data_IF_635638211620
#
_entry.id   IF_635638211620
#
_cell.length_a   1.000
_cell.length_b   1.000
_cell.length_c   1.000
_cell.angle_alpha   90.00
_cell.angle_beta   90.00
_cell.angle_gamma   90.00
#
_symmetry.space_group_name_H-M   'P 1'
#
loop_
_entity.id
_entity.type
_entity.pdbx_description
1 polymer ?
#
# COMPACT_ATOMS: atom_id res chain seq x y z
N UNK A 1 -7.04 -19.79 20.41
CA UNK A 1 -7.04 -18.97 20.85
C UNK A 1 -8.26 -18.27 20.91
N UNK A 2 -9.08 -18.19 21.53
CA UNK A 2 -10.49 -17.31 21.65
C UNK A 2 -10.32 -15.84 21.34
N UNK A 3 -10.46 -15.44 19.85
CA UNK A 3 -10.38 -13.96 19.91
C UNK A 3 -11.69 -13.13 21.03
N UNK A 4 -10.62 -12.95 21.85
CA UNK A 4 -11.65 -11.25 22.40
C UNK A 4 -12.52 -10.68 21.90
N UNK A 5 -13.24 -11.05 21.99
CA UNK A 5 -14.76 -10.03 21.64
C UNK A 5 -15.01 -8.89 21.70
N UNK A 6 -14.19 -7.97 21.44
CA UNK A 6 -14.38 -6.14 21.86
C UNK A 6 -15.70 -6.32 21.25
N UNK A 7 -16.65 -5.32 21.83
CA UNK A 7 -18.15 -4.89 21.98
C UNK A 7 -18.10 -4.10 20.51
N UNK A 8 -19.62 -4.37 19.83
CA UNK A 8 -19.98 -4.44 18.49
C UNK A 8 -19.70 -3.10 17.88
N UNK A 9 -19.07 -2.00 19.41
CA UNK A 9 -19.19 -0.80 18.90
C UNK A 9 -17.71 -0.39 18.99
N UNK A 10 -16.99 -1.15 19.20
CA UNK A 10 -15.75 -0.90 19.66
C UNK A 10 -14.85 -0.40 18.04
N UNK A 11 -14.30 0.85 18.04
CA UNK A 11 -13.76 1.15 16.79
C UNK A 11 -13.06 0.89 16.00
N UNK A 12 -13.21 0.02 15.14
CA UNK A 12 -11.87 -0.69 13.92
C UNK A 12 -11.46 0.31 12.68
N UNK A 13 -10.44 -0.35 12.68
CA UNK A 13 -9.61 -0.27 11.02
C UNK A 13 -9.32 -1.68 10.57
N UNK A 14 -9.54 -1.63 9.50
CA UNK A 14 -8.92 -2.84 8.80
C UNK A 14 -8.24 -2.83 7.89
N UNK A 15 -7.00 -3.52 7.71
CA UNK A 15 -6.17 -3.00 6.83
C UNK A 15 -6.19 -4.18 5.93
N UNK A 16 -6.79 -4.19 4.64
CA UNK A 16 -7.02 -5.09 3.35
C UNK A 16 -5.81 -5.43 2.19
N UNK A 17 -4.98 -6.21 2.35
CA UNK A 17 -4.40 -6.45 1.28
C UNK A 17 -3.60 -7.58 1.05
N UNK A 18 -2.41 -7.85 0.65
CA UNK A 18 -1.54 -8.64 0.36
C UNK A 18 -0.48 -8.67 1.48
N UNK A 19 0.79 -9.86 0.97
CA UNK A 19 2.32 -9.99 2.19
C UNK A 19 2.48 -8.48 2.64
N UNK A 20 2.48 -7.63 1.64
CA UNK A 20 2.58 -6.37 1.72
C UNK A 20 1.80 -5.91 3.40
N UNK A 21 0.66 -6.30 3.33
CA UNK A 21 -0.18 -5.64 4.17
C UNK A 21 -0.01 -6.70 5.67
N UNK A 22 0.23 -7.77 5.28
CA UNK A 22 0.20 -9.16 6.54
C UNK A 22 1.65 -8.75 7.26
N UNK A 23 2.95 -8.44 6.67
CA UNK A 23 3.74 -8.76 7.67
C UNK A 23 3.74 -7.41 7.82
N UNK A 24 3.20 -5.87 7.66
CA UNK A 24 3.25 -4.87 8.52
C UNK A 24 3.05 -4.77 9.93
N UNK A 25 2.19 -6.05 10.45
CA UNK A 25 2.53 -6.28 12.07
C UNK A 25 3.99 -7.56 12.42
N UNK A 26 4.55 -7.80 11.57
CA UNK A 26 5.77 -7.93 12.21
C UNK A 26 6.73 -7.47 13.12
N UNK A 27 7.51 -7.78 13.74
CA UNK A 27 7.95 -6.47 14.60
C UNK A 27 9.00 -6.58 14.41
N UNK A 28 10.17 -6.95 13.66
CA UNK A 28 11.08 -6.55 12.58
C UNK A 28 10.90 -5.61 11.73
N UNK A 29 9.49 -5.44 11.12
CA UNK A 29 9.77 -4.70 10.31
C UNK A 29 9.06 -3.24 10.56
N UNK A 30 8.58 -3.17 11.66
CA UNK A 30 8.09 -1.70 12.41
C UNK A 30 7.36 -0.85 11.43
N UNK A 31 5.94 -2.20 10.66
CA UNK A 31 4.89 -1.26 9.37
C UNK A 31 4.06 -0.91 10.09
N UNK A 32 3.45 -0.77 9.18
CA UNK A 32 1.83 0.47 9.40
C UNK A 32 0.95 -0.07 10.10
N UNK A 33 1.18 -1.45 10.20
CA UNK A 33 0.01 -2.05 11.45
C UNK A 33 0.49 -2.05 12.72
N UNK A 34 2.02 -2.41 13.22
CA UNK A 34 2.35 -1.96 14.11
C UNK A 34 2.31 -0.45 14.70
N UNK A 35 2.45 0.38 13.63
CA UNK A 35 2.02 1.87 14.16
C UNK A 35 0.92 2.46 14.26
N UNK A 36 0.01 1.60 13.76
CA UNK A 36 -1.58 1.72 14.18
C UNK A 36 -1.77 1.44 15.00
N UNK A 37 -1.24 0.36 15.68
CA UNK A 37 -1.74 -0.42 17.31
C UNK A 37 -0.82 0.96 18.51
N UNK A 38 0.38 0.70 18.34
CA UNK A 38 1.09 1.97 18.85
C UNK A 38 0.22 2.95 19.16
N UNK A 39 -0.29 3.95 18.32
CA UNK A 39 -0.75 5.20 17.92
C UNK A 39 -2.25 5.05 18.71
N UNK A 40 -3.03 4.42 18.45
CA UNK A 40 -4.37 3.88 18.75
C UNK A 40 -4.43 3.31 20.30
N UNK A 41 -3.20 2.96 20.79
CA UNK A 41 -2.51 1.85 21.97
C UNK A 41 -4.51 1.78 22.60
N UNK A 42 -5.48 0.80 23.10
CA UNK A 42 -6.59 0.77 23.96
C UNK A 42 -7.48 1.70 23.60
N UNK A 43 -7.74 1.89 22.02
CA UNK A 43 -8.71 3.14 21.94
C UNK A 43 -9.10 2.84 20.54
N UNK A 44 -8.48 2.28 19.63
CA UNK A 44 -9.19 1.60 18.22
C UNK A 44 -8.25 0.16 17.92
N UNK A 45 -8.82 -0.62 17.21
CA UNK A 45 -8.92 -1.95 17.26
C UNK A 45 -8.22 -2.14 15.78
N UNK A 46 -7.17 -2.99 15.59
CA UNK A 46 -6.91 -2.64 14.15
C UNK A 46 -6.67 -4.37 13.86
N UNK A 47 -7.36 -4.28 12.74
CA UNK A 47 -7.51 -6.21 12.14
C UNK A 47 -6.42 -5.77 10.93
N UNK A 48 -5.46 -6.66 10.68
CA UNK A 48 -4.93 -7.20 9.44
C UNK A 48 -5.47 -8.18 9.02
N UNK A 49 -5.56 -8.32 7.69
CA UNK A 49 -6.64 -8.99 6.50
C UNK A 49 -5.15 -8.98 5.39
N UNK A 50 -4.43 -9.20 5.42
CA UNK A 50 -3.31 -8.83 4.57
C UNK A 50 -3.50 -11.09 4.09
N UNK A 51 -3.10 -11.41 3.21
CA UNK A 51 -3.09 -12.36 2.48
C UNK A 51 -2.69 -12.63 1.46
N UNK A 52 -3.15 -12.28 0.40
CA UNK A 52 -3.01 -12.12 -1.12
C UNK A 52 -3.15 -11.49 -2.17
N UNK A 53 -3.33 -11.77 -3.67
CA UNK A 53 -4.24 -11.51 -4.68
C UNK A 53 -5.54 -10.10 -4.30
N UNK A 54 -5.78 -10.11 -5.66
CA UNK A 54 -6.99 -9.02 -5.70
C UNK A 54 -8.14 -10.22 -6.06
N UNK A 55 -7.67 -10.74 -6.88
CA UNK A 55 -8.52 -11.98 -7.56
C UNK A 55 -9.08 -12.78 -6.36
N UNK A 56 -8.33 -13.43 -5.57
CA UNK A 56 -8.09 -15.06 -4.76
C UNK A 56 -9.22 -13.72 -3.53
N UNK A 57 -8.70 -12.51 -3.13
CA UNK A 57 -9.25 -12.05 -1.93
C UNK A 57 -10.63 -12.08 -2.16
N UNK A 58 -11.15 -11.67 -3.15
CA UNK A 58 -13.51 -11.14 -3.33
C UNK A 58 -13.55 -12.13 -2.44
N UNK A 59 -13.28 -13.56 -2.05
CA UNK A 59 -14.00 -14.42 -1.26
C UNK A 59 -13.75 -13.67 0.74
N UNK A 60 -12.85 -13.55 0.50
CA UNK A 60 -11.85 -13.25 1.68
C UNK A 60 -12.86 -11.67 2.20
N UNK A 61 -12.69 -10.82 1.74
CA UNK A 61 -13.28 -9.66 1.56
C UNK A 61 -14.51 -9.40 2.02
N UNK A 62 -15.40 -10.12 1.24
CA UNK A 62 -16.77 -10.58 1.77
C UNK A 62 -17.13 -10.99 3.50
N UNK A 63 -16.30 -11.70 3.48
CA UNK A 63 -16.52 -12.61 4.85
C UNK A 63 -16.34 -11.82 5.70
N UNK A 64 -14.76 -11.31 5.54
CA UNK A 64 -14.03 -10.70 6.95
C UNK A 64 -14.04 -9.19 7.01
N UNK A 65 -14.37 -8.42 5.83
CA UNK A 65 -14.74 -7.07 5.85
C UNK A 65 -16.65 -6.75 5.82
N UNK A 66 -17.30 -7.20 4.71
CA UNK A 66 -18.59 -6.73 4.50
C UNK A 66 -19.90 -7.61 5.53
N UNK A 67 -18.71 -8.57 5.52
CA UNK A 67 -20.01 -9.52 6.78
C UNK A 67 -19.66 -9.31 7.90
N UNK A 68 -18.63 -9.28 8.36
CA UNK A 68 -18.06 -8.96 10.01
C UNK A 68 -18.70 -6.68 9.95
N UNK A 69 -18.65 -6.30 9.06
CA UNK A 69 -19.48 -5.15 9.00
C UNK A 69 -21.06 -5.18 9.30
N UNK A 70 -21.65 -6.09 8.56
CA UNK A 70 -22.63 -6.54 8.47
C UNK A 70 -23.51 -6.82 9.91
N UNK A 71 -22.75 -8.00 10.87
CA UNK A 71 -22.68 -8.78 11.79
C UNK A 71 -22.74 -7.61 13.07
N UNK A 72 -21.90 -6.82 13.14
CA UNK A 72 -21.61 -5.65 13.95
C UNK A 72 -22.74 -4.39 14.00
N UNK A 73 -23.13 -4.32 12.43
CA UNK A 73 -23.92 -2.82 12.61
C UNK A 73 -23.22 -1.95 12.73
N UNK A 74 -23.92 -0.66 12.59
CA UNK A 74 -23.30 0.70 13.09
C UNK A 74 -23.00 0.87 14.29
N UNK A 75 -22.06 2.36 14.45
CA UNK A 75 -20.96 2.36 13.56
C UNK A 75 -19.93 1.57 12.84
N UNK A 76 -19.84 1.66 11.51
CA UNK A 76 -18.95 0.71 10.73
C UNK A 76 -17.21 1.07 11.29
N UNK A 77 -16.53 0.43 10.59
CA UNK A 77 -15.27 0.73 11.01
C UNK A 77 -14.93 2.08 10.58
N UNK A 78 -13.54 2.61 11.09
CA UNK A 78 -13.36 4.43 10.94
C UNK A 78 -12.75 4.23 9.66
N UNK A 79 -11.97 3.68 9.39
CA UNK A 79 -11.36 3.15 7.62
C UNK A 79 -10.85 1.66 7.37
N UNK A 80 -10.86 1.65 5.86
CA UNK A 80 -10.03 0.40 5.60
C UNK A 80 -8.99 0.68 4.27
N UNK A 81 -8.19 0.37 4.47
CA UNK A 81 -6.94 0.14 3.72
C UNK A 81 -6.95 -1.15 2.56
N UNK A 82 -7.21 -0.34 1.58
CA UNK A 82 -7.04 -1.38 0.87
C UNK A 82 -5.41 -1.31 -0.29
N UNK A 83 -4.66 -2.12 0.09
CA UNK A 83 -3.31 -2.26 -0.21
C UNK A 83 -2.81 -3.81 -1.67
N UNK A 84 -3.13 -3.20 -2.73
CA UNK A 84 -3.24 -4.13 -3.84
C UNK A 84 -2.75 -3.92 -5.10
N UNK A 85 -1.90 -4.99 -5.71
CA UNK A 85 -1.82 -4.68 -7.01
C UNK A 85 -0.28 -5.31 -7.23
N UNK A 86 0.57 -5.25 -5.78
CA UNK A 86 2.40 -5.88 -6.23
C UNK A 86 2.26 -7.48 -6.72
N UNK A 87 1.19 -8.23 -6.57
CA UNK A 87 1.49 -9.32 -6.69
C UNK A 87 0.34 -9.26 -8.57
N UNK A 88 -0.28 -8.71 -8.66
CA UNK A 88 -1.66 -8.62 -9.70
C UNK A 88 -0.79 -8.13 -11.09
N UNK A 89 0.33 -7.29 -10.64
CA UNK A 89 1.03 -6.65 -11.99
C UNK A 89 2.22 -7.55 -11.87
N UNK A 90 2.19 -9.14 -12.11
CA UNK A 90 3.66 -9.85 -12.49
C UNK A 90 3.09 -10.24 -13.42
N UNK A 91 4.26 -10.59 -14.39
CA UNK A 91 3.96 -11.05 -15.42
C UNK A 91 4.16 -12.00 -15.75
N UNK A 92 3.28 -12.14 -16.86
CA UNK A 92 2.56 -14.09 -17.34
C UNK A 92 3.45 -15.01 -16.99
N UNK A 93 3.45 -16.06 -16.24
CA UNK A 93 4.15 -17.02 -16.12
C UNK A 93 5.03 -16.93 -14.95
N UNK A 94 5.54 -15.47 -14.69
CA UNK A 94 6.33 -15.36 -13.18
C UNK A 94 5.49 -15.01 -11.89
N UNK A 95 4.05 -15.12 -11.87
CA UNK A 95 3.61 -14.99 -10.44
C UNK A 95 1.85 -14.77 -11.16
N UNK A 96 1.10 -14.29 -10.14
CA UNK A 96 -0.52 -14.25 -9.85
C UNK A 96 -0.66 -12.95 -10.67
N UNK A 97 -0.86 -12.92 -11.71
CA UNK A 97 -1.44 -12.05 -13.29
C UNK A 97 -2.42 -11.54 -12.92
N UNK A 98 -3.42 -10.81 -12.94
CA UNK A 98 -4.73 -10.19 -13.05
C UNK A 98 -4.60 -9.26 -13.88
N UNK A 99 -5.37 -9.63 -15.42
CA UNK A 99 -5.20 -8.62 -16.68
C UNK A 99 -5.72 -7.22 -15.90
N UNK A 100 -5.66 -6.33 -16.12
CA UNK A 100 -5.34 -4.92 -15.90
C UNK A 100 -7.41 -4.29 -15.68
N UNK A 101 -7.47 -4.59 -16.74
CA UNK A 101 -9.13 -3.99 -16.64
C UNK A 101 -10.04 -5.31 -15.11
N UNK A 102 -10.18 -6.32 -15.18
CA UNK A 102 -10.21 -7.58 -14.19
C UNK A 102 -9.71 -6.63 -12.67
N UNK A 103 -8.61 -6.16 -12.69
CA UNK A 103 -7.96 -5.63 -11.82
C UNK A 103 -8.47 -4.78 -11.25
N UNK A 104 -8.91 -3.30 -12.53
CA UNK A 104 -9.82 -2.00 -12.12
C UNK A 104 -11.51 -2.53 -11.56
N UNK A 105 -12.08 -3.63 -11.96
CA UNK A 105 -13.25 -4.02 -11.30
C UNK A 105 -13.18 -4.50 -10.12
N UNK A 106 -12.21 -5.36 -10.23
CA UNK A 106 -12.03 -5.79 -8.09
C UNK A 106 -11.62 -4.55 -7.25
N UNK A 107 -10.97 -3.34 -7.61
CA UNK A 107 -11.07 -2.45 -6.58
C UNK A 107 -12.06 -1.72 -6.93
N UNK A 108 -12.64 -1.49 -7.89
CA UNK A 108 -14.40 -0.59 -7.95
C UNK A 108 -14.91 -1.41 -6.81
N UNK A 109 -15.10 -3.11 -7.04
CA UNK A 109 -15.73 -3.46 -6.65
C UNK A 109 -15.55 -3.09 -4.77
N UNK A 110 -14.85 -3.29 -4.60
CA UNK A 110 -14.35 -3.58 -2.72
C UNK A 110 -14.90 -2.24 -2.05
N UNK A 111 -13.78 -1.00 -3.19
CA UNK A 111 -14.38 0.43 -2.96
C UNK A 111 -16.35 0.64 -2.39
N UNK A 112 -16.65 0.38 -3.44
CA UNK A 112 -18.31 0.63 -3.95
C UNK A 112 -19.26 -0.21 -2.59
N UNK A 113 -18.57 -1.75 -2.43
CA UNK A 113 -19.27 -2.45 -1.47
C UNK A 113 -18.90 -1.73 -0.22
N UNK A 114 -17.56 -1.03 0.19
CA UNK A 114 -17.99 -0.32 1.50
C UNK A 114 -18.84 0.91 1.16
N UNK A 115 -18.58 1.52 0.34
CA UNK A 115 -19.34 3.17 0.55
C UNK A 115 -20.47 3.00 0.51
N UNK A 116 -21.54 1.81 -0.22
CA UNK A 116 -22.71 1.53 0.01
C UNK A 116 -23.49 0.78 0.89
N UNK A 117 -22.63 0.15 1.74
CA UNK A 117 -23.03 -0.58 2.72
C UNK A 117 -23.66 0.09 3.61
N UNK A 118 -25.00 -0.08 4.48
CA UNK A 118 -25.94 0.73 5.18
C UNK A 118 -24.92 0.71 6.95
N UNK A 119 -24.66 -0.12 6.85
CA UNK A 119 -23.35 0.25 8.27
C UNK A 119 -22.58 0.94 8.44
N UNK A 120 -21.76 1.28 7.37
CA UNK A 120 -20.49 1.82 6.63
C UNK A 120 -20.89 2.93 6.52
N UNK A 121 -21.55 3.73 6.57
CA UNK A 121 -21.97 5.48 5.77
C UNK A 121 -21.00 6.26 6.38
N UNK A 122 -20.34 5.89 7.72
CA UNK A 122 -19.05 6.78 8.27
C UNK A 122 -17.78 5.86 7.78
N UNK A 123 -18.07 4.95 7.25
CA UNK A 123 -16.13 4.24 7.00
C UNK A 123 -15.69 4.56 5.90
N UNK A 124 -14.81 5.41 6.08
CA UNK A 124 -13.63 5.74 4.71
C UNK A 124 -13.07 4.65 4.27
N UNK A 125 -12.26 4.87 3.24
CA UNK A 125 -11.89 4.02 2.23
C UNK A 125 -10.03 5.00 1.72
N UNK A 126 -9.02 4.08 2.55
CA UNK A 126 -7.48 4.67 1.56
C UNK A 126 -7.29 3.59 0.73
N UNK A 127 -7.08 3.95 -0.41
CA UNK A 127 -6.54 3.26 -1.90
C UNK A 127 -5.18 3.37 -1.52
N UNK A 128 -4.07 2.50 -1.50
CA UNK A 128 -2.78 2.41 -1.00
C UNK A 128 -2.17 1.78 -2.99
N UNK A 129 -1.37 2.24 -3.89
CA UNK A 129 -0.88 2.17 -4.84
C UNK A 129 0.14 1.29 -4.33
N UNK A 130 0.52 -0.17 -5.45
CA UNK A 130 1.70 -0.87 -5.15
C UNK A 130 2.75 0.02 -5.32
N UNK A 131 3.84 -0.68 -4.13
CA UNK A 131 5.38 0.08 -4.62
C UNK A 131 5.72 -0.53 -6.06
N UNK A 132 6.89 -0.06 -6.42
CA UNK A 132 8.12 -0.88 -7.14
C UNK A 132 8.46 -1.85 -6.64
N UNK A 133 9.22 -2.57 -7.63
CA UNK A 133 10.47 -3.65 -7.25
C UNK A 133 11.49 -2.86 -7.45
N UNK A 134 12.47 -3.64 -6.60
CA UNK A 134 13.69 -2.84 -6.39
C UNK A 134 14.70 -4.27 -7.28
N UNK A 135 14.67 -3.84 -8.63
CA UNK A 135 15.72 -4.34 -9.69
C UNK A 135 16.70 -4.10 -9.54
N UNK A 136 17.80 -4.53 -9.09
CA UNK A 136 19.49 -4.54 -9.83
C UNK A 136 19.54 -4.28 -10.90
N UNK A 137 20.19 -2.94 -11.53
CA UNK A 137 20.95 -2.40 -12.56
C UNK A 137 21.74 -4.39 -13.30
N UNK A 138 21.87 -4.02 -14.65
CA UNK A 138 22.67 -4.92 -15.15
C UNK A 138 23.98 -4.81 -14.54
N UNK A 139 25.01 -4.29 -13.89
CA UNK A 139 25.96 -3.43 -14.13
C UNK A 139 26.47 -3.05 -15.08
N UNK A 140 25.75 -3.10 -16.31
CA UNK A 140 26.47 -2.50 -16.97
C UNK A 140 26.96 -1.26 -17.47
N UNK A 141 28.06 -0.47 -16.91
CA UNK A 141 28.74 0.72 -17.30
C UNK A 141 28.06 1.63 -18.55
N UNK A 142 27.61 2.94 -17.92
CA UNK A 142 27.22 3.21 -19.60
C UNK A 142 28.24 3.12 -20.67
N UNK A 143 28.39 2.78 -21.81
CA UNK A 143 29.77 2.66 -22.84
C UNK A 143 29.55 4.57 -22.69
N UNK A 144 30.70 4.76 -23.09
CA UNK A 144 31.42 6.13 -23.32
C UNK A 144 30.50 6.89 -24.13
N UNK A 145 30.10 8.35 -23.69
CA UNK A 145 28.82 8.99 -24.31
C UNK A 145 28.76 9.04 -26.05
N UNK A 146 28.42 7.70 -26.20
CA UNK A 146 28.09 7.63 -27.60
C UNK A 146 26.25 7.48 -27.80
N UNK A 147 25.78 8.59 -28.33
CA UNK A 147 24.26 8.53 -28.10
C UNK A 147 23.69 6.88 -28.53
N UNK A 148 24.34 6.53 -29.76
CA UNK A 148 23.77 5.10 -30.87
C UNK A 148 23.91 4.60 -29.73
N UNK A 149 24.60 4.19 -28.93
CA UNK A 149 25.10 2.58 -27.78
C UNK A 149 24.63 3.33 -26.95
N UNK A 150 24.49 4.01 -26.28
CA UNK A 150 23.34 4.13 -24.91
C UNK A 150 21.93 3.81 -25.14
N UNK A 151 21.34 4.47 -26.27
CA UNK A 151 20.04 4.19 -26.78
C UNK A 151 19.83 2.54 -27.23
N UNK A 152 20.53 1.74 -27.95
CA UNK A 152 20.58 0.50 -28.05
C UNK A 152 20.55 -0.44 -26.77
N UNK A 153 21.44 0.11 -25.68
CA UNK A 153 21.47 -0.78 -24.32
C UNK A 153 20.13 -0.50 -23.74
N UNK A 154 19.86 0.65 -23.64
CA UNK A 154 18.64 0.45 -22.74
C UNK A 154 17.66 0.09 -23.58
N UNK A 155 17.45 0.05 -25.06
CA UNK A 155 16.35 -0.44 -25.88
C UNK A 155 16.65 -2.43 -25.28
N UNK A 156 17.36 -2.65 -24.77
CA UNK A 156 17.92 -4.01 -24.60
C UNK A 156 17.33 -4.41 -23.63
N UNK A 157 18.17 -3.48 -22.23
CA UNK A 157 17.64 -3.31 -21.19
C UNK A 157 15.72 -3.30 -21.23
N UNK A 158 15.19 -2.74 -21.46
CA UNK A 158 13.98 -2.64 -21.48
C UNK A 158 13.31 -4.18 -22.34
N UNK A 159 13.76 -5.12 -22.35
CA UNK A 159 13.18 -6.44 -23.01
C UNK A 159 13.24 -7.28 -22.00
N UNK A 160 14.06 -6.91 -20.97
CA UNK A 160 14.65 -7.95 -19.40
C UNK A 160 13.10 -7.86 -18.98
N UNK A 161 12.93 -9.46 -17.98
CA UNK A 161 12.29 -9.28 -17.27
C UNK A 161 12.23 -8.24 -16.32
N UNK A 162 13.32 -8.05 -15.97
CA UNK A 162 12.96 -6.84 -14.70
C UNK A 162 12.66 -5.93 -14.85
N UNK A 163 12.90 -4.94 -15.96
CA UNK A 163 12.52 -4.01 -16.26
C UNK A 163 10.69 -4.00 -16.73
N UNK A 164 10.26 -5.08 -17.93
CA UNK A 164 9.05 -5.48 -17.61
C UNK A 164 8.41 -5.70 -16.44
N UNK A 165 8.82 -5.87 -15.43
CA UNK A 165 7.96 -6.17 -14.20
C UNK A 165 8.32 -4.85 -13.36
N UNK A 166 8.85 -4.17 -13.54
CA UNK A 166 8.77 -2.82 -12.87
C UNK A 166 7.83 -1.95 -13.56
N UNK A 167 7.46 -2.03 -15.06
CA UNK A 167 6.79 -1.14 -15.56
C UNK A 167 5.66 -1.58 -15.53
N UNK A 168 5.21 -2.80 -15.55
CA UNK A 168 3.93 -3.38 -15.15
C UNK A 168 3.10 -2.66 -13.94
N UNK A 169 4.32 -3.00 -12.97
CA UNK A 169 3.69 -2.28 -11.52
C UNK A 169 3.33 -1.11 -11.56
N UNK A 170 4.49 -0.11 -12.56
CA UNK A 170 3.82 0.96 -12.43
C UNK A 170 2.61 1.56 -12.99
N UNK A 171 2.29 0.83 -14.36
CA UNK A 171 0.64 0.98 -14.66
C UNK A 171 -0.25 0.52 -13.47
N UNK A 172 0.05 -0.67 -12.53
CA UNK A 172 -0.90 -0.79 -11.65
C UNK A 172 -0.98 0.22 -10.66
N UNK A 173 0.04 0.72 -10.00
CA UNK A 173 0.00 2.02 -9.38
C UNK A 173 -0.58 2.94 -9.91
N UNK A 174 -0.10 3.81 -11.07
CA UNK A 174 -1.04 4.46 -12.06
C UNK A 174 -2.42 4.58 -12.02
N UNK A 175 -3.01 3.06 -11.91
CA UNK A 175 -3.99 2.75 -12.19
C UNK A 175 -5.05 3.30 -10.81
N UNK A 176 -4.35 2.75 -10.11
CA UNK A 176 -4.68 3.06 -8.20
C UNK A 176 -5.06 4.45 -8.14
N UNK A 177 -3.76 4.97 -8.26
CA UNK A 177 -3.97 6.76 -8.12
C UNK A 177 -5.10 6.70 -9.09
N UNK A 178 -5.74 7.09 -10.71
CA UNK A 178 -6.40 7.19 -11.37
C UNK A 178 -7.91 6.97 -10.54
N UNK A 179 -8.28 5.66 -10.06
CA UNK A 179 -9.44 5.13 -9.47
C UNK A 179 -9.70 6.39 -8.42
N UNK A 180 -8.92 5.88 -7.57
CA UNK A 180 -8.87 6.91 -6.35
C UNK A 180 -8.66 8.11 -6.08
N UNK A 181 -8.52 8.91 -7.42
CA UNK A 181 -8.74 10.35 -7.47
C UNK A 181 -10.17 10.63 -8.61
N UNK A 182 -10.82 9.48 -8.55
CA UNK A 182 -11.97 9.85 -9.38
C UNK A 182 -12.77 9.31 -8.35
N UNK A 183 -12.81 8.82 -7.45
CA UNK A 183 -13.57 8.47 -5.80
C UNK A 183 -13.43 9.83 -5.15
N UNK A 184 -12.29 10.61 -4.97
CA UNK A 184 -12.22 11.49 -4.08
C UNK A 184 -12.90 12.71 -4.56
N UNK A 185 -13.05 12.64 -5.87
CA UNK A 185 -13.91 13.70 -6.80
C UNK A 185 -15.77 13.40 -6.46
N UNK A 186 -16.14 12.39 -6.07
CA UNK A 186 -16.84 11.77 -5.83
C UNK A 186 -17.57 12.17 -4.11
N UNK A 187 -16.54 11.53 -3.46
CA UNK A 187 -17.07 11.74 -1.89
C UNK A 187 -15.69 12.38 -1.23
N UNK A 188 -15.72 12.39 -0.35
CA UNK A 188 -15.19 12.97 1.02
C UNK A 188 -14.61 11.99 1.88
N UNK A 189 -15.20 10.53 1.80
CA UNK A 189 -14.82 9.23 2.29
C UNK A 189 -13.54 8.94 2.16
N UNK A 190 -13.23 8.78 0.80
CA UNK A 190 -11.65 8.48 -0.06
C UNK A 190 -10.53 9.20 -0.17
N UNK A 191 -9.83 8.64 0.03
CA UNK A 191 -8.41 9.22 0.04
C UNK A 191 -7.87 8.23 -0.26
N UNK A 192 -6.55 8.72 -1.32
CA UNK A 192 -5.70 7.63 -2.29
C UNK A 192 -3.84 8.40 -1.89
N UNK A 193 -3.74 7.31 -1.57
CA UNK A 193 -2.03 7.64 -1.12
C UNK A 193 -1.38 6.84 -2.62
N UNK A 194 -0.62 7.99 -3.21
CA UNK A 194 0.14 6.96 -4.34
C UNK A 194 1.99 7.27 -3.73
N UNK A 195 1.44 5.85 -3.29
CA UNK A 195 2.85 5.48 -2.48
C UNK A 195 4.10 4.75 -3.57
N UNK A 196 3.75 4.16 -4.68
CA UNK A 196 5.02 4.62 -5.80
C UNK A 196 5.70 5.76 -5.78
N UNK A 197 5.20 6.81 -6.08
CA UNK A 197 5.96 8.34 -6.33
C UNK A 197 5.89 8.55 -4.51
N UNK A 198 5.58 8.36 -3.02
CA UNK A 198 6.41 8.96 -2.41
C UNK A 198 7.61 7.74 -2.23
N UNK A 199 7.59 6.44 -1.99
CA UNK A 199 8.70 5.61 -1.97
C UNK A 199 10.24 6.05 -2.65
N UNK A 200 9.59 6.21 -4.05
CA UNK A 200 10.54 6.68 -5.05
C UNK A 200 11.38 8.13 -4.97
N UNK A 201 10.76 8.85 -4.16
CA UNK A 201 10.82 10.35 -3.89
C UNK A 201 11.93 10.12 -2.74
N UNK A 202 11.59 9.47 -1.88
CA UNK A 202 12.20 8.98 -0.74
C UNK A 202 13.49 8.34 -0.68
N UNK A 203 13.76 7.61 -1.70
CA UNK A 203 14.91 6.80 -2.11
C UNK A 203 15.64 7.84 -2.67
N UNK A 204 15.01 8.67 -3.71
CA UNK A 204 15.83 9.88 -4.32
C UNK A 204 16.62 11.08 -3.73
N UNK A 205 15.40 11.21 -2.75
CA UNK A 205 16.08 12.26 -1.68
C UNK A 205 17.46 11.84 -0.87
N UNK A 206 17.23 10.59 -0.57
CA UNK A 206 18.58 9.86 -0.01
C UNK A 206 19.93 10.16 -0.88
N UNK A 207 19.41 9.91 -1.83
CA UNK A 207 20.77 9.90 -2.64
C UNK A 207 21.14 11.43 -3.11
N UNK A 208 20.60 12.43 -3.06
CA UNK A 208 20.60 13.83 -3.04
C UNK A 208 20.00 14.49 -4.70
N UNK A 209 19.33 13.33 -5.16
CA UNK A 209 18.26 13.76 -5.82
C UNK A 209 17.28 15.01 -6.01
N UNK A 210 17.60 16.31 -6.82
CA UNK A 210 16.25 17.61 -6.49
C UNK A 210 14.81 16.72 -6.98
N UNK A 211 14.07 17.77 -6.58
CA UNK A 211 12.70 17.49 -7.45
C UNK A 211 12.61 17.65 -8.80
N UNK A 212 13.35 18.06 -9.29
CA UNK A 212 13.76 18.53 -10.73
C UNK A 212 14.31 17.19 -11.36
N UNK A 213 15.32 16.64 -10.80
CA UNK A 213 15.79 15.52 -10.78
C UNK A 213 14.95 14.37 -10.91
N UNK A 214 14.26 14.36 -10.21
CA UNK A 214 13.50 13.36 -9.97
C UNK A 214 12.70 13.00 -11.34
N UNK A 215 12.12 14.38 -11.86
CA UNK A 215 11.39 14.44 -12.45
C UNK A 215 12.16 13.44 -14.22
N UNK A 216 13.58 14.26 -14.44
CA UNK A 216 14.09 13.67 -15.30
C UNK A 216 14.19 12.10 -15.07
N UNK A 217 14.70 11.71 -13.94
CA UNK A 217 14.72 10.38 -14.02
C UNK A 217 13.27 9.22 -14.61
N UNK A 218 12.01 10.15 -14.00
CA UNK A 218 10.73 9.81 -13.97
C UNK A 218 10.86 9.47 -15.65
N UNK A 219 10.40 10.38 -16.76
CA UNK A 219 10.55 10.65 -17.92
C UNK A 219 11.61 9.70 -18.50
N UNK A 220 12.57 9.55 -17.95
CA UNK A 220 13.22 8.47 -18.50
C UNK A 220 13.68 7.40 -18.27
N UNK A 221 12.20 6.86 -17.02
CA UNK A 221 11.99 5.38 -16.88
C UNK A 221 13.21 4.94 -16.04
N UNK A 222 14.30 5.54 -15.35
CA UNK A 222 15.73 5.73 -14.40
C UNK A 222 14.94 6.11 -13.12
N UNK A 223 13.69 6.06 -12.54
CA UNK A 223 13.68 5.96 -11.48
C UNK A 223 14.09 4.59 -10.63
N UNK A 224 14.58 4.22 -9.21
CA UNK A 224 15.11 3.45 -8.71
C UNK A 224 14.33 2.34 -8.94
N UNK A 225 15.32 0.94 -9.11
CA UNK A 225 14.51 -0.18 -9.27
C UNK A 225 14.05 -0.46 -10.62
N UNK A 226 14.42 0.33 -11.65
CA UNK A 226 13.75 0.31 -13.01
C UNK A 226 14.67 -0.92 -13.57
N UNK A 227 16.11 -1.17 -13.17
CA UNK A 227 17.23 -1.74 -13.89
C UNK A 227 17.80 -1.14 -15.14
N UNK A 228 16.90 -0.24 -15.43
CA UNK A 228 17.82 0.59 -16.64
C UNK A 228 19.19 0.50 -16.20
N UNK A 229 19.73 0.75 -17.69
CA UNK A 229 21.51 1.35 -17.47
C UNK A 229 21.25 2.86 -17.19
N UNK A 230 22.23 2.98 -15.55
CA UNK A 230 21.83 4.70 -14.89
C UNK A 230 21.09 4.43 -13.95
N UNK A 231 20.23 3.72 -13.54
CA UNK A 231 19.45 3.66 -12.45
C UNK A 231 19.42 2.98 -11.50
N UNK A 232 19.16 3.37 -10.11
CA UNK A 232 19.87 3.79 -8.84
C UNK A 232 18.86 2.09 -8.03
N UNK A 233 19.89 1.56 -7.15
CA UNK A 233 18.88 0.55 -6.70
C UNK A 233 18.27 1.33 -5.10
N UNK A 234 17.00 0.73 -4.65
CA UNK A 234 16.63 1.00 -3.40
C UNK A 234 17.32 0.39 -2.44
N UNK A 235 17.87 -0.96 -2.47
CA UNK A 235 18.28 -1.24 -1.26
C UNK A 235 17.80 -2.08 -0.32
N UNK A 236 18.65 -2.99 0.93
CA UNK A 236 18.03 -3.88 1.60
C UNK A 236 17.43 -3.01 2.62
N UNK A 237 17.51 -2.27 3.12
CA UNK A 237 16.38 -1.05 4.25
C UNK A 237 15.56 -0.30 3.72
N UNK A 238 15.15 -0.33 1.95
CA UNK A 238 13.93 -0.53 1.67
C UNK A 238 13.05 -1.59 1.31
N UNK A 239 13.83 -2.48 0.72
CA UNK A 239 13.48 -3.76 0.28
C UNK A 239 14.18 -5.18 0.68
N UNK A 240 13.47 -6.00 1.35
CA UNK A 240 14.37 -6.95 1.92
C UNK A 240 14.90 -8.42 0.72
N UNK A 241 13.90 -8.20 -0.10
CA UNK A 241 13.55 -9.02 -1.27
C UNK A 241 13.79 -9.01 -2.64
N UNK A 242 13.64 -7.29 -2.52
CA UNK A 242 13.28 -6.63 -4.01
C UNK A 242 11.61 -6.54 -4.25
N UNK A 243 11.03 -6.88 -2.81
CA UNK A 243 9.48 -7.04 -3.11
C UNK A 243 8.95 -6.17 -1.85
N UNK A 244 9.33 -7.05 -0.51
CA UNK A 244 8.91 -6.91 0.79
C UNK A 244 9.91 -5.51 1.10
N UNK A 245 9.06 -5.19 1.78
CA UNK A 245 9.78 -3.52 2.53
C UNK A 245 10.80 -4.28 3.93
N UNK A 246 12.10 -3.78 3.92
CA UNK A 246 12.65 -3.65 4.49
C UNK A 246 12.39 -2.40 5.44
N UNK A 247 12.78 -2.04 6.79
CA UNK A 247 12.77 -1.18 7.78
C UNK A 247 12.16 0.50 7.45
N UNK A 248 12.92 1.35 6.11
CA UNK A 248 12.70 2.36 5.61
C UNK A 248 11.27 2.25 4.55
N UNK A 249 11.13 1.24 3.90
CA UNK A 249 10.27 0.90 3.15
C UNK A 249 8.88 1.27 3.85
N UNK A 250 9.21 0.52 5.17
CA UNK A 250 7.94 0.40 5.94
C UNK A 250 7.70 2.28 6.98
N UNK A 251 8.63 2.77 7.19
CA UNK A 251 8.79 3.94 7.32
C UNK A 251 8.15 4.43 7.11
N UNK A 252 8.37 4.80 5.26
CA UNK A 252 7.95 5.77 5.00
C UNK A 252 6.55 5.47 4.48
N UNK A 253 6.19 4.35 4.45
CA UNK A 253 4.26 3.79 3.92
C UNK A 253 3.90 4.17 5.32
N UNK A 254 4.46 3.92 6.45
CA UNK A 254 3.62 4.77 7.57
C UNK A 254 3.19 5.90 8.29
N UNK A 255 4.57 7.33 7.67
CA UNK A 255 4.73 8.37 7.67
C UNK A 255 3.29 8.86 6.97
N UNK A 256 3.58 8.68 5.24
CA UNK A 256 2.58 8.78 4.73
C UNK A 256 0.98 8.94 4.88
N UNK A 257 1.18 7.44 5.01
CA UNK A 257 -0.28 6.51 5.60
C UNK A 257 -1.07 7.94 6.89
N UNK A 258 -0.07 8.28 8.01
CA UNK A 258 -0.45 8.66 9.22
C UNK A 258 -0.51 10.26 8.75
N UNK A 259 -0.23 10.98 7.68
CA UNK A 259 -0.06 12.17 7.38
C UNK A 259 -1.13 12.40 6.22
N UNK A 260 -1.87 11.44 5.82
CA UNK A 260 -3.00 11.42 4.57
C UNK A 260 -4.19 11.48 5.71
N UNK A 261 -4.51 10.51 6.24
CA UNK A 261 -5.45 10.40 6.90
C UNK A 261 -5.41 11.30 8.04
N UNK A 262 -4.67 11.88 8.80
CA UNK A 262 -4.69 12.87 10.10
C UNK A 262 -5.23 14.25 9.53
N UNK A 263 -4.44 14.36 7.90
CA UNK A 263 -4.75 16.07 7.33
C UNK A 263 -6.12 15.84 6.74
N UNK A 264 -6.56 15.26 6.09
CA UNK A 264 -7.68 14.77 5.14
C UNK A 264 -8.86 14.38 6.81
N UNK A 265 -8.44 13.86 7.64
CA UNK A 265 -9.93 13.62 8.64
C UNK A 265 -9.06 13.65 9.67
N UNK A 266 -9.27 15.12 10.42
CA UNK A 266 -8.61 15.27 11.91
C UNK A 266 -9.76 14.69 13.03
N UNK A 267 -10.84 14.10 13.08
CA UNK A 267 -11.60 13.48 13.59
C UNK A 267 -11.22 11.92 14.40
N UNK A 268 -10.12 11.70 13.29
CA UNK A 268 -9.32 10.26 13.42
C UNK A 268 -7.85 10.52 14.74
N UNK A 269 -7.93 11.99 15.08
CA UNK A 269 -7.33 12.01 16.00
C UNK A 269 -7.09 10.73 17.04
N UNK A 270 -5.95 10.19 17.78
CA UNK A 270 -6.42 9.23 18.66
C UNK A 270 -7.02 9.89 20.01
N UNK A 271 -6.96 11.10 20.42
CA UNK A 271 -7.64 11.79 21.34
C UNK A 271 -9.12 12.15 21.24
N UNK A 272 -9.82 11.60 20.48
CA UNK A 272 -11.05 11.87 20.28
C UNK A 272 -11.99 10.51 20.16
N UNK A 273 -11.15 9.24 20.36
CA UNK A 273 -11.24 7.98 21.30
C UNK A 273 -11.02 7.83 22.56
N UNK A 274 -12.02 7.67 23.53
CA UNK A 274 -11.58 7.39 24.65
C UNK A 274 -11.02 5.69 24.75
N UNK A 275 -10.25 6.21 25.97
CA UNK A 275 -9.17 4.88 26.23
C UNK A 275 -10.14 4.06 27.03
N UNK A 276 -10.52 2.53 26.43
CA UNK A 276 -10.90 1.53 26.53
C UNK A 276 -10.07 0.44 27.29
N UNK A 277 -10.20 1.24 28.65
CA UNK A 277 -9.37 0.15 29.22
C UNK A 277 -9.90 -1.31 29.46
N UNK A 278 -9.70 -2.27 28.81
CA UNK A 278 -9.82 -3.64 29.53
C UNK A 278 -10.28 -3.87 30.85
N UNK A 279 -11.66 -4.26 31.47
CA UNK A 279 -11.37 -4.74 32.62
C UNK A 279 -10.57 -5.53 32.72
N UNK A 280 -9.06 -5.95 33.12
CA UNK A 280 -8.71 -7.09 33.90
C UNK A 280 -8.04 -6.58 35.09
N UNK A 281 -8.75 -7.32 36.14
CA UNK A 281 -8.34 -7.08 37.42
C UNK A 281 -9.01 -5.50 37.82
N UNK A 282 -10.03 -5.57 37.84
CA UNK A 282 -10.64 -5.25 39.58
C UNK A 282 -11.84 -6.45 40.07
N UNK A 283 -10.61 -7.33 40.14
CA UNK A 283 -11.18 -8.49 41.25
C UNK A 283 -10.31 -8.63 42.44
N UNK A 284 -11.13 -8.29 43.80
CA UNK A 284 -10.88 -8.43 45.08
C UNK A 284 -9.82 -7.88 45.57
N UNK A 285 -9.93 -7.22 46.47
CA UNK A 285 -9.63 -7.02 47.86
C UNK A 285 -10.67 -7.90 48.32
#
# INVERSE_FOLDING_TARGET
MTRSSTPKDYPRIYLFGDSLTERACYESDNGFARKLEEYYDGRVEIINEGIQTTKSLRRIFEREIINEITDRGAPGPLFVTIFLGANDACLISSGPYVPLPEFEEHIRHYVNSILDHPSAQSTKVILISPPPVDVPSSGMEPADDLPGVTDAMQSIAKLSRAYKTWASKRVFAEKIVAIGKEFEGKTDRVAVLDFWTAITKAKCKEQGVTEEGFHELDIEERLPGSGLPGATEFGKEFFVDGLHFGSKGYEVLSRELFGLFLAKWPELERQKFPLRVCALHSMNM
#
